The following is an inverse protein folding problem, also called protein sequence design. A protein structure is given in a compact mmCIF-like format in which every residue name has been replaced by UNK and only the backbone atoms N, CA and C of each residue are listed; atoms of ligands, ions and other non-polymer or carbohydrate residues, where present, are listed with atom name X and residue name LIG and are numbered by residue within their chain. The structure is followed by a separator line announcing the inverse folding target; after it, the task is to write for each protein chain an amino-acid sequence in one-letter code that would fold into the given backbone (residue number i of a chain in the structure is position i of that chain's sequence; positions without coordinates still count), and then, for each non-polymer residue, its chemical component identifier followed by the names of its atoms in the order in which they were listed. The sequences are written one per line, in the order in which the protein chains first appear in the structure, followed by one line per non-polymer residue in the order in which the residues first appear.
data_IF_543825743491
#
_entry.id   IF_543825743491
#
_cell.length_a   1.000
_cell.length_b   1.000
_cell.length_c   1.000
_cell.angle_alpha   90.00
_cell.angle_beta   90.00
_cell.angle_gamma   90.00
#
_symmetry.space_group_name_H-M   'P 1'
#
loop_
_entity.id
_entity.type
_entity.pdbx_description
1 polymer ?
#
# COMPACT_ATOMS: atom_id res chain seq x y z
N UNK A 1 -9.94 -4.18 1.10
CA UNK A 1 -10.12 -4.47 2.48
C UNK A 1 -9.51 -3.43 3.58
N UNK A 2 -8.10 -3.55 3.69
CA UNK A 2 -6.95 -3.07 4.58
C UNK A 2 -7.29 -1.74 4.98
N UNK A 3 -7.36 -1.05 3.62
CA UNK A 3 -7.67 0.36 3.25
C UNK A 3 -9.23 1.31 3.81
N UNK A 4 -10.18 0.53 4.20
CA UNK A 4 -11.50 0.41 5.11
C UNK A 4 -11.25 1.08 6.50
N UNK A 5 -10.37 0.44 7.08
CA UNK A 5 -9.57 0.71 8.25
C UNK A 5 -8.55 1.29 8.70
N UNK A 6 -8.07 2.14 7.93
CA UNK A 6 -6.88 3.12 7.76
C UNK A 6 -5.47 2.03 7.69
N UNK A 7 -5.63 0.66 7.33
CA UNK A 7 -4.45 -0.01 8.15
C UNK A 7 -3.68 -0.56 9.14
N UNK A 8 -5.20 -0.30 9.54
CA UNK A 8 -4.49 -0.97 11.26
C UNK A 8 -4.51 -2.10 11.34
N UNK A 9 -4.27 -2.90 10.52
CA UNK A 9 -4.66 -4.37 10.71
C UNK A 9 -3.15 -4.82 10.42
N UNK A 10 -1.79 -4.52 10.69
CA UNK A 10 -0.69 -5.38 10.84
C UNK A 10 -0.80 -6.70 11.47
N UNK A 11 -1.53 -6.61 12.88
CA UNK A 11 -0.88 -7.92 13.06
C UNK A 11 -2.28 -9.40 12.79
N UNK A 12 -3.25 -9.25 12.19
CA UNK A 12 -4.26 -9.96 12.08
C UNK A 12 -4.85 -10.16 10.37
N UNK A 13 -4.15 -9.13 9.50
CA UNK A 13 -3.99 -9.43 8.00
C UNK A 13 -3.62 -11.02 7.87
N UNK A 14 -3.99 -11.43 7.43
CA UNK A 14 -3.63 -12.46 6.32
C UNK A 14 -4.37 -13.03 4.71
N UNK A 15 -3.30 -13.97 4.10
CA UNK A 15 -3.77 -14.04 2.74
C UNK A 15 -3.14 -12.83 1.44
N UNK A 16 -4.17 -12.86 0.56
CA UNK A 16 -2.44 -12.28 -0.38
C UNK A 16 -2.97 -10.19 0.20
N UNK A 17 -3.93 -10.16 1.09
CA UNK A 17 -4.13 -9.12 1.49
C UNK A 17 -2.65 -8.48 1.80
N UNK A 18 -2.03 -9.26 2.57
CA UNK A 18 -0.87 -9.32 3.73
C UNK A 18 -0.09 -9.12 2.78
N UNK A 19 0.19 -9.28 1.25
CA UNK A 19 1.46 -8.58 0.95
C UNK A 19 1.56 -7.12 0.77
N UNK A 20 0.52 -6.29 0.94
CA UNK A 20 0.35 -4.77 0.73
C UNK A 20 0.43 -4.12 2.38
N UNK A 21 0.22 -5.07 3.26
CA UNK A 21 0.47 -4.51 4.70
C UNK A 21 1.51 -4.91 5.77
N UNK A 22 1.30 -6.48 5.93
CA UNK A 22 2.79 -6.96 6.51
C UNK A 22 2.57 -8.47 5.78
N UNK A 23 3.75 -8.66 5.30
CA UNK A 23 4.07 -9.73 4.64
C UNK A 23 3.77 -11.40 5.11
N UNK A 24 4.48 -11.48 6.60
CA UNK A 24 3.95 -12.61 7.22
C UNK A 24 2.17 -13.02 7.22
N UNK A 25 1.68 -12.49 7.21
CA UNK A 25 0.46 -12.90 7.02
C UNK A 25 -0.03 -13.97 5.87
N UNK A 26 0.94 -13.60 4.55
CA UNK A 26 0.82 -14.46 3.30
C UNK A 26 0.86 -16.23 3.92
N UNK A 27 1.84 -16.04 4.68
CA UNK A 27 1.67 -17.51 5.22
C UNK A 27 0.37 -18.52 5.63
N UNK A 28 -0.38 -17.31 5.59
CA UNK A 28 -1.91 -17.84 6.27
C UNK A 28 -2.94 -18.87 5.62
N UNK A 29 -1.89 -18.39 3.89
CA UNK A 29 -2.83 -18.54 2.39
C UNK A 29 -3.11 -20.16 2.52
N UNK A 30 -4.23 -20.77 2.34
CA UNK A 30 -4.97 -21.96 2.41
C UNK A 30 -4.27 -22.95 1.38
N UNK A 31 -4.42 -22.35 0.20
CA UNK A 31 -4.08 -23.02 -1.20
C UNK A 31 -3.84 -21.93 -2.22
N UNK A 32 -4.51 -20.96 -2.86
CA UNK A 32 -4.34 -20.17 -3.75
C UNK A 32 -4.94 -19.25 -3.41
N UNK A 33 -4.79 -17.61 -3.08
CA UNK A 33 -5.39 -16.40 -2.87
C UNK A 33 -4.98 -15.53 -4.59
N UNK A 34 -6.23 -14.86 -4.97
CA UNK A 34 -6.07 -13.83 -5.88
C UNK A 34 -6.45 -12.74 -5.58
N UNK A 35 -6.50 -11.35 -5.77
CA UNK A 35 -7.07 -10.58 -5.47
C UNK A 35 -6.32 -9.22 -6.43
N UNK A 36 -7.46 -8.41 -6.70
CA UNK A 36 -7.03 -6.99 -8.01
C UNK A 36 -8.16 -6.32 -7.05
N UNK A 37 -7.78 -5.04 -6.83
CA UNK A 37 -7.95 -3.92 -6.46
C UNK A 37 -8.37 -2.85 -7.29
N UNK A 38 -8.93 -1.57 -7.83
CA UNK A 38 -8.92 -0.50 -8.13
C UNK A 38 -9.09 0.51 -7.31
N UNK A 39 -8.39 1.49 -7.15
CA UNK A 39 -8.70 2.70 -6.28
C UNK A 39 -8.38 4.15 -7.05
N UNK A 40 -9.74 5.02 -6.85
CA UNK A 40 -9.84 6.30 -7.13
C UNK A 40 -8.59 7.16 -5.85
N UNK A 41 -7.62 7.69 -6.39
CA UNK A 41 -7.12 7.99 -5.16
C UNK A 41 -7.20 9.56 -5.60
N UNK A 42 -7.88 10.40 -4.22
CA UNK A 42 -8.36 11.87 -4.12
C UNK A 42 -9.38 12.06 -5.34
N UNK A 43 -10.50 11.46 -5.09
CA UNK A 43 -11.77 11.87 -6.15
C UNK A 43 -11.53 13.65 -6.86
N UNK A 44 -11.53 13.64 -7.75
CA UNK A 44 -11.80 15.00 -8.46
C UNK A 44 -9.86 15.37 -9.11
N UNK A 45 -8.48 14.43 -8.85
CA UNK A 45 -7.03 14.64 -8.87
C UNK A 45 -6.92 13.92 -10.30
N UNK A 46 -7.84 12.77 -10.72
CA UNK A 46 -7.36 12.46 -11.96
C UNK A 46 -6.61 10.82 -11.51
N UNK A 47 -6.30 11.04 -10.38
CA UNK A 47 -5.45 9.63 -9.76
C UNK A 47 -5.93 8.09 -9.58
N UNK A 48 -5.40 7.06 -10.41
CA UNK A 48 -5.79 6.22 -10.17
C UNK A 48 -4.79 5.11 -9.94
N UNK A 49 -5.14 4.46 -9.08
CA UNK A 49 -3.77 2.74 -8.45
C UNK A 49 -4.93 1.48 -9.05
N UNK A 50 -4.11 0.87 -8.76
CA UNK A 50 -4.60 -0.56 -9.29
C UNK A 50 -3.56 -1.51 -8.75
N UNK A 51 -3.88 -2.66 -7.62
CA UNK A 51 -3.14 -3.43 -7.50
C UNK A 51 -3.73 -4.88 -7.52
N UNK A 52 -2.81 -5.61 -7.86
CA UNK A 52 -3.12 -7.20 -8.14
C UNK A 52 -2.07 -7.72 -7.19
N UNK A 53 -2.76 -8.85 -6.70
CA UNK A 53 -1.68 -9.95 -5.85
C UNK A 53 -1.92 -11.42 -6.13
N UNK A 54 -1.11 -12.24 -5.91
CA UNK A 54 -1.22 -14.16 -6.58
C UNK A 54 -0.01 -14.55 -4.92
N UNK A 55 -0.94 -15.14 -4.17
CA UNK A 55 -0.22 -16.47 -3.17
C UNK A 55 -0.63 -17.60 -3.40
N UNK A 56 0.35 -18.58 -3.46
CA UNK A 56 0.26 -19.67 -3.65
C UNK A 56 1.26 -20.79 -2.59
N UNK A 57 0.65 -21.56 -1.87
CA UNK A 57 1.06 -22.70 -0.87
C UNK A 57 1.78 -23.63 -1.89
N UNK A 58 3.18 -23.48 -0.96
CA UNK A 58 4.40 -24.44 -1.42
C UNK A 58 4.77 -25.46 -0.38
N UNK A 59 4.83 -26.84 0.25
CA UNK A 59 4.87 -27.79 0.40
C UNK A 59 3.98 -27.26 2.10
N UNK A 60 3.95 -27.70 3.46
CA UNK A 60 3.66 -27.28 4.09
C UNK A 60 3.08 -26.33 4.85
N UNK A 61 4.12 -25.48 5.00
CA UNK A 61 4.25 -24.44 5.72
C UNK A 61 4.82 -23.35 4.88
N UNK A 62 5.16 -23.35 3.62
CA UNK A 62 5.82 -22.12 2.67
C UNK A 62 4.35 -21.13 1.95
N UNK A 63 4.77 -20.52 1.68
CA UNK A 63 3.41 -19.27 0.28
C UNK A 63 4.53 -18.86 -0.27
N UNK A 64 4.33 -18.81 -1.53
CA UNK A 64 5.16 -17.75 -2.41
C UNK A 64 4.02 -17.07 -2.96
N UNK A 65 4.65 -15.81 -3.19
CA UNK A 65 3.66 -14.59 -3.66
C UNK A 65 4.09 -13.49 -4.61
N UNK A 66 3.55 -13.18 -5.47
CA UNK A 66 3.62 -11.99 -6.32
C UNK A 66 2.36 -11.14 -6.37
N UNK A 67 3.22 -9.64 -6.18
CA UNK A 67 2.48 -8.53 -6.44
C UNK A 67 2.64 -7.55 -7.09
N UNK A 68 1.76 -6.50 -7.61
CA UNK A 68 1.32 -5.27 -8.67
C UNK A 68 0.45 -4.27 -8.38
N UNK A 69 1.41 -3.05 -8.18
CA UNK A 69 0.63 -2.02 -7.87
C UNK A 69 1.13 -1.01 -8.79
N UNK A 70 0.37 -0.32 -9.61
CA UNK A 70 0.54 0.71 -10.99
C UNK A 70 -0.23 1.58 -10.08
N UNK A 71 0.59 3.23 -10.36
CA UNK A 71 -0.07 4.43 -9.74
C UNK A 71 -0.10 5.23 -11.35
N UNK A 72 -1.38 5.67 -11.34
CA UNK A 72 -1.22 6.54 -12.73
C UNK A 72 -1.66 8.06 -12.54
N UNK A 73 -1.34 8.78 -12.53
CA UNK A 73 -1.12 10.38 -12.45
C UNK A 73 -1.60 11.02 -12.96
N UNK A 74 -2.50 10.12 -14.03
CA UNK A 74 -3.68 10.55 -15.13
C UNK A 74 -2.69 12.23 -15.81
N UNK A 75 -3.52 12.94 -17.01
CA UNK A 75 -2.51 13.63 -18.30
C UNK A 75 -2.45 15.07 -17.16
N UNK A 76 -1.04 15.17 -17.74
CA UNK A 76 -1.07 16.46 -17.13
C UNK A 76 -0.02 17.62 -18.38
N UNK A 77 -0.90 18.64 -18.49
CA UNK A 77 -0.50 19.57 -19.72
C UNK A 77 1.19 19.95 -19.40
N UNK A 78 1.61 19.87 -20.47
CA UNK A 78 3.09 20.15 -20.56
C UNK A 78 3.07 22.06 -21.19
N UNK A 79 3.88 22.42 -19.53
CA UNK A 79 4.22 24.00 -19.53
C UNK A 79 6.03 24.10 -19.93
N UNK A 80 6.16 25.14 -20.46
CA UNK A 80 7.33 25.70 -20.35
C UNK A 80 7.36 27.03 -20.26
N UNK A 81 8.82 27.45 -19.73
CA UNK A 81 8.73 29.59 -19.73
C UNK A 81 8.45 29.92 -20.84
N UNK A 82 8.71 29.34 -22.16
CA UNK A 82 7.89 30.11 -23.29
C UNK A 82 6.49 29.66 -23.66
N UNK A 83 5.82 28.99 -22.78
CA UNK A 83 4.65 28.65 -23.29
C UNK A 83 3.94 27.95 -21.63
N UNK A 84 3.72 29.01 -21.25
CA UNK A 84 3.43 28.62 -19.44
C UNK A 84 1.87 28.46 -19.66
N UNK A 85 0.97 28.76 -20.78
CA UNK A 85 -0.69 27.96 -20.92
C UNK A 85 -0.62 27.01 -21.41
N UNK A 86 0.69 26.12 -21.59
CA UNK A 86 0.20 24.86 -22.38
C UNK A 86 0.76 24.37 -23.33
N UNK A 87 -0.51 23.79 -24.00
CA UNK A 87 -0.19 23.42 -25.67
C UNK A 87 0.62 23.16 -26.86
N UNK A 88 1.56 22.24 -25.99
CA UNK A 88 2.88 21.65 -26.63
C UNK A 88 2.83 19.98 -26.04
N UNK A 89 1.70 19.60 -25.96
CA UNK A 89 1.66 18.07 -25.66
C UNK A 89 1.14 17.81 -24.11
N UNK A 90 1.68 16.98 -23.33
CA UNK A 90 1.02 16.31 -22.53
C UNK A 90 1.84 15.23 -21.80
N UNK A 91 2.31 14.95 -20.96
CA UNK A 91 2.91 14.61 -19.57
C UNK A 91 1.97 13.43 -18.77
N UNK A 92 2.47 12.01 -19.03
CA UNK A 92 1.54 10.58 -17.93
C UNK A 92 2.43 10.49 -16.89
N UNK A 93 2.82 10.90 -15.92
CA UNK A 93 3.44 10.12 -15.11
C UNK A 93 3.16 9.02 -14.57
N UNK A 94 3.71 8.13 -14.30
CA UNK A 94 3.36 6.81 -13.97
C UNK A 94 4.03 6.54 -12.69
N UNK A 95 3.71 5.42 -11.83
CA UNK A 95 4.73 4.38 -11.10
C UNK A 95 4.42 2.90 -11.27
N UNK A 96 5.30 2.03 -10.64
CA UNK A 96 5.24 0.39 -10.80
C UNK A 96 5.80 -0.33 -9.99
N UNK A 97 5.09 -0.91 -9.29
CA UNK A 97 5.89 -1.48 -8.16
C UNK A 97 5.56 -3.08 -8.57
N UNK A 98 6.38 -3.84 -8.34
CA UNK A 98 6.51 -5.24 -8.64
C UNK A 98 7.13 -6.00 -7.27
N UNK A 99 6.30 -7.09 -6.70
CA UNK A 99 6.95 -7.54 -5.75
C UNK A 99 6.78 -8.83 -5.78
N UNK A 100 8.08 -9.64 -5.30
CA UNK A 100 8.17 -11.41 -5.22
C UNK A 100 8.28 -11.41 -3.72
N UNK A 101 7.82 -12.58 -3.12
CA UNK A 101 8.20 -12.44 -1.64
C UNK A 101 7.71 -14.45 -1.55
N UNK A 102 8.07 -14.60 -0.14
CA UNK A 102 8.02 -15.87 0.49
C UNK A 102 7.66 -15.64 1.57
N UNK A 103 6.87 -16.28 2.49
CA UNK A 103 6.47 -16.62 3.82
C UNK A 103 6.44 -17.74 4.16
N UNK A 104 6.87 -17.94 5.75
CA UNK A 104 6.85 -19.40 6.23
C UNK A 104 5.82 -19.41 7.77
N UNK A 105 4.84 -20.63 8.08
CA UNK A 105 4.74 -20.71 9.66
C UNK A 105 5.61 -20.93 9.83
N UNK A 106 6.42 -20.50 11.25
CA UNK A 106 7.71 -21.09 11.79
C UNK A 106 6.94 -22.34 13.05
N UNK A 107 6.00 -21.81 13.52
CA UNK A 107 5.78 -22.36 14.80
C UNK A 107 3.98 -22.17 14.45
N UNK A 108 2.81 -22.75 15.61
CA UNK A 108 1.53 -22.97 15.56
C UNK A 108 1.09 -21.00 15.96
N UNK A 109 1.95 -20.31 15.87
CA UNK A 109 1.85 -19.09 16.53
C UNK A 109 2.80 -18.23 15.97
N UNK A 110 3.67 -18.55 15.38
CA UNK A 110 4.71 -17.32 14.75
C UNK A 110 5.07 -17.67 13.04
N UNK A 111 4.69 -16.36 12.17
CA UNK A 111 4.45 -16.28 10.97
C UNK A 111 5.67 -15.71 10.55
N UNK A 112 6.68 -15.59 9.35
CA UNK A 112 7.42 -14.37 8.63
C UNK A 112 7.48 -14.61 7.66
N UNK A 113 7.52 -13.47 6.80
CA UNK A 113 8.06 -13.37 5.51
C UNK A 113 9.22 -12.27 5.19
N UNK A 114 9.14 -12.45 3.97
CA UNK A 114 10.13 -11.30 2.82
C UNK A 114 9.40 -11.14 1.82
N UNK A 115 9.76 -9.65 1.37
CA UNK A 115 9.60 -9.36 -0.02
C UNK A 115 10.34 -8.77 -0.43
N UNK A 116 10.70 -9.30 -2.48
CA UNK A 116 11.38 -8.14 -2.77
C UNK A 116 10.92 -7.52 -3.59
N UNK A 117 11.01 -5.92 -4.32
CA UNK A 117 10.20 -5.02 -4.95
C UNK A 117 11.13 -4.69 -5.80
N UNK A 118 10.53 -4.37 -7.00
CA UNK A 118 11.27 -3.24 -7.65
C UNK A 118 10.37 -2.21 -8.16
N UNK A 119 10.55 -1.06 -7.55
CA UNK A 119 10.10 0.06 -7.79
C UNK A 119 10.41 0.99 -8.94
N UNK A 120 9.45 1.32 -10.04
CA UNK A 120 9.80 2.09 -11.00
C UNK A 120 9.14 3.01 -11.30
N UNK A 121 9.67 4.39 -11.37
CA UNK A 121 8.68 6.06 -11.43
C UNK A 121 9.08 6.34 -12.64
N UNK A 122 7.91 6.78 -13.54
CA UNK A 122 8.42 7.44 -14.78
C UNK A 122 7.71 8.79 -14.47
N UNK A 123 8.27 9.86 -15.50
CA UNK A 123 7.72 10.98 -15.81
C UNK A 123 8.58 12.07 -16.42
N UNK A 124 7.64 11.77 -17.90
CA UNK A 124 8.75 12.51 -19.12
C UNK A 124 9.29 11.54 -19.93
N UNK A 125 10.69 12.24 -19.77
CA UNK A 125 12.39 12.16 -20.49
C UNK A 125 12.60 11.87 -18.74
N UNK A 126 12.34 11.29 -17.88
CA UNK A 126 13.02 11.11 -16.52
C UNK A 126 12.58 9.92 -15.85
N UNK A 127 13.04 9.19 -15.45
CA UNK A 127 13.00 7.94 -14.36
C UNK A 127 13.72 7.42 -13.42
N UNK A 128 13.31 6.67 -12.32
CA UNK A 128 14.27 6.21 -11.62
C UNK A 128 13.38 4.73 -11.36
N UNK A 129 14.66 4.15 -10.86
CA UNK A 129 14.33 2.28 -10.76
C UNK A 129 15.06 2.15 -9.22
N UNK A 130 14.45 1.40 -7.81
CA UNK A 130 14.46 1.10 -6.89
C UNK A 130 14.57 -0.14 -6.91
N UNK A 131 15.43 -1.33 -6.08
CA UNK A 131 15.45 -2.43 -5.84
C UNK A 131 15.01 -2.25 -4.02
N UNK A 132 13.65 -2.94 -3.47
CA UNK A 132 13.64 -2.45 -1.94
C UNK A 132 12.74 -3.49 -1.56
N UNK A 133 13.15 -4.15 0.11
CA UNK A 133 12.97 -5.06 0.42
C UNK A 133 11.31 -4.61 2.18
N UNK A 134 10.79 -5.56 1.94
CA UNK A 134 10.01 -5.81 3.27
C UNK A 134 10.01 -7.04 3.35
N UNK A 135 9.87 -6.61 5.53
CA UNK A 135 9.96 -8.16 6.12
C UNK A 135 8.56 -7.60 6.89
N UNK A 136 8.43 -8.94 7.15
CA UNK A 136 6.80 -8.99 8.70
C UNK A 136 7.04 -10.28 9.65
N UNK A 137 6.57 -10.06 10.56
CA UNK A 137 6.03 -11.19 11.36
C UNK A 137 5.29 -10.94 12.21
N UNK A 138 4.39 -11.96 12.32
CA UNK A 138 3.22 -11.84 13.48
C UNK A 138 3.16 -13.17 14.36
N UNK A 139 2.69 -12.77 15.58
CA UNK A 139 2.14 -13.52 16.49
C UNK A 139 1.13 -14.00 16.86
N UNK A 140 0.32 -14.83 16.95
CA UNK A 140 -0.79 -15.33 17.32
C UNK A 140 -0.99 -16.14 18.44
N UNK A 141 -1.79 -15.74 18.93
CA UNK A 141 -2.09 -16.91 20.40
C UNK A 141 -2.79 -16.46 21.11
N UNK A 142 -3.71 -17.24 21.72
CA UNK A 142 -4.75 -16.94 22.91
C UNK A 142 -5.62 -18.87 22.13
N UNK A 143 -6.36 -19.16 23.04
CA UNK A 143 -6.96 -20.52 23.07
C UNK A 143 -7.65 -20.42 21.59
N UNK A 144 -8.42 -19.38 21.00
CA UNK A 144 -9.11 -19.29 20.25
C UNK A 144 -8.24 -18.78 18.69
N UNK A 145 -6.76 -18.11 18.99
CA UNK A 145 -5.79 -17.23 18.45
C UNK A 145 -6.79 -15.98 18.11
N UNK A 146 -7.06 -15.32 19.07
CA UNK A 146 -7.89 -14.13 19.17
C UNK A 146 -7.19 -12.86 19.56
N UNK A 147 -5.54 -13.42 20.21
CA UNK A 147 -4.52 -12.14 20.18
C UNK A 147 -3.58 -12.38 19.29
N UNK A 148 -3.44 -11.15 18.64
CA UNK A 148 -2.21 -10.74 17.43
C UNK A 148 -1.48 -9.77 17.48
N UNK A 149 -0.40 -10.07 17.45
CA UNK A 149 0.73 -9.07 16.93
C UNK A 149 1.53 -8.87 16.02
N UNK A 150 1.72 -8.14 15.61
CA UNK A 150 2.43 -7.85 13.87
C UNK A 150 3.63 -6.62 14.19
N UNK A 151 4.75 -7.01 13.21
CA UNK A 151 5.83 -5.99 13.35
C UNK A 151 6.13 -6.41 11.54
N UNK A 152 5.99 -5.28 10.66
CA UNK A 152 6.41 -5.20 9.61
C UNK A 152 7.27 -3.63 9.35
N UNK A 153 8.85 -4.25 8.69
CA UNK A 153 9.46 -3.35 7.84
C UNK A 153 8.78 -3.40 6.72
N UNK A 154 9.33 -2.01 5.70
CA UNK A 154 8.84 -1.92 4.47
C UNK A 154 9.51 -0.91 3.57
N UNK A 155 9.79 -0.85 2.74
CA UNK A 155 10.69 0.02 1.38
C UNK A 155 12.16 0.12 1.94
N UNK A 156 12.71 -0.56 2.34
CA UNK A 156 14.22 -0.65 2.77
C UNK A 156 14.70 -0.72 1.70
N UNK A 157 15.70 0.00 1.11
CA UNK A 157 16.27 0.34 -0.06
C UNK A 157 17.79 1.26 -0.05
N UNK A 158 18.27 1.10 -1.14
CA UNK A 158 19.85 2.44 -1.29
C UNK A 158 18.96 3.63 -1.77
N UNK A 159 19.28 4.16 -1.49
CA UNK A 159 19.29 5.85 -2.06
C UNK A 159 19.06 6.15 -3.60
N UNK A 160 18.26 6.53 -4.13
CA UNK A 160 17.93 6.57 -5.90
C UNK A 160 17.88 7.99 -6.09
N UNK A 161 18.51 8.20 -7.72
CA UNK A 161 18.12 9.72 -7.87
C UNK A 161 17.60 9.63 -9.51
N UNK A 162 16.93 10.57 -10.11
CA UNK A 162 15.86 10.50 -11.84
C UNK A 162 17.71 9.98 -12.62
N UNK A 163 17.22 9.62 -13.57
CA UNK A 163 18.21 9.51 -14.41
C UNK A 163 17.23 9.77 -15.80
N UNK A 164 18.02 10.01 -16.94
CA UNK A 164 17.01 11.05 -18.35
C UNK A 164 17.44 11.77 -18.95
N UNK A 165 17.24 12.14 -19.99
CA UNK A 165 17.59 13.17 -21.21
C UNK A 165 16.67 14.53 -20.68
N UNK A 166 15.41 14.59 -19.76
CA UNK A 166 14.89 15.57 -19.57
C UNK A 166 15.78 16.30 -18.25
N UNK A 167 16.93 16.25 -17.81
CA UNK A 167 17.82 17.24 -17.15
C UNK A 167 19.18 17.83 -17.95
N UNK A 168 18.46 17.56 -18.81
CA UNK A 168 19.50 18.76 -20.12
C UNK A 168 19.54 20.11 -19.75
N UNK A 169 20.13 20.67 -19.68
CA UNK A 169 19.71 22.81 -19.67
C UNK A 169 20.78 23.12 -20.58
N UNK A 170 20.45 24.22 -21.52
CA UNK A 170 21.27 24.54 -22.35
C UNK A 170 21.50 26.17 -21.89
N UNK A 171 22.98 26.09 -21.53
CA UNK A 171 23.60 27.49 -21.54
C UNK A 171 24.39 28.05 -21.77
N UNK A 172 23.86 29.65 -22.16
CA UNK A 172 25.19 30.45 -23.06
C UNK A 172 26.49 30.38 -22.69
N UNK A 173 27.43 29.77 -23.18
CA UNK A 173 28.47 29.73 -22.22
C UNK A 173 29.12 31.87 -22.55
N UNK A 174 29.15 32.79 -21.13
CA UNK A 174 29.44 34.12 -20.93
C UNK A 174 30.25 34.67 -21.98
N UNK A 175 31.43 34.01 -22.14
CA UNK A 175 33.05 34.76 -22.14
C UNK A 175 33.20 33.65 -24.29
N UNK A 176 31.95 32.57 -24.62
CA UNK A 176 32.71 32.13 -25.73
C UNK A 176 31.23 32.40 -26.97
N UNK A 177 30.19 33.02 -26.43
CA UNK A 177 29.31 33.16 -27.10
C UNK A 177 28.55 32.01 -27.50
N UNK A 178 28.52 30.91 -27.63
CA UNK A 178 28.30 29.58 -27.78
C UNK A 178 27.16 29.02 -26.81
N UNK A 179 26.31 28.17 -27.30
CA UNK A 179 25.05 27.03 -26.06
C UNK A 179 25.60 25.80 -26.49
N UNK A 180 26.27 25.44 -24.94
CA UNK A 180 26.52 24.44 -24.98
C UNK A 180 25.09 23.85 -23.57
N UNK A 181 24.93 22.76 -23.98
CA UNK A 181 24.04 21.43 -23.26
C UNK A 181 25.06 21.26 -21.95
N UNK A 182 24.36 21.17 -20.56
CA UNK A 182 24.51 20.47 -19.66
C UNK A 182 23.50 19.92 -18.59
N UNK A 183 24.23 18.58 -18.43
CA UNK A 183 22.96 17.62 -17.69
C UNK A 183 23.05 18.09 -16.40
N UNK A 184 22.20 18.76 -15.68
CA UNK A 184 22.19 18.68 -14.20
C UNK A 184 22.09 17.32 -13.38
N UNK A 185 22.51 17.36 -12.46
CA UNK A 185 22.56 16.42 -11.60
C UNK A 185 21.46 16.65 -10.33
N UNK A 186 20.84 15.37 -10.68
CA UNK A 186 19.64 15.03 -9.96
C UNK A 186 20.05 14.62 -8.61
N UNK A 187 19.64 15.15 -7.58
CA UNK A 187 19.84 14.81 -6.12
C UNK A 187 19.21 13.38 -6.19
N UNK A 188 20.23 12.97 -4.54
CA UNK A 188 19.59 11.73 -4.75
C UNK A 188 18.38 11.86 -3.49
N UNK A 189 17.65 10.40 -3.23
CA UNK A 189 16.65 10.45 -2.23
C UNK A 189 16.44 9.46 -1.69
N UNK A 190 16.29 9.12 -0.76
CA UNK A 190 15.71 7.61 0.08
C UNK A 190 13.96 7.28 -0.94
N UNK A 191 14.11 5.88 -0.59
CA UNK A 191 12.52 5.16 -0.48
C UNK A 191 11.78 5.75 1.07
N UNK A 192 10.63 5.88 0.65
CA UNK A 192 9.77 6.00 1.72
C UNK A 192 9.80 4.84 3.01
N UNK A 193 10.96 4.53 3.80
CA UNK A 193 10.62 3.22 4.78
C UNK A 193 9.84 3.86 5.92
N UNK A 194 9.22 2.22 6.13
CA UNK A 194 7.94 2.22 7.13
C UNK A 194 8.51 1.28 8.13
N UNK A 195 8.32 1.72 9.23
CA UNK A 195 8.09 0.68 10.39
C UNK A 195 6.77 0.78 10.96
N UNK A 196 5.94 -0.44 11.40
CA UNK A 196 4.20 -0.64 11.58
C UNK A 196 4.91 -1.47 12.92
N UNK A 197 4.01 -1.72 13.79
CA UNK A 197 3.75 -2.03 15.35
C UNK A 197 2.47 -2.33 14.97
N UNK A 198 1.60 -3.10 15.24
CA UNK A 198 0.20 -3.75 15.68
C UNK A 198 -0.26 -4.80 16.66
N UNK A 199 -1.13 -4.72 17.12
CA UNK A 199 -2.02 -5.60 18.24
C UNK A 199 -3.20 -5.53 18.18
N UNK A 200 -4.32 -6.55 17.76
CA UNK A 200 -5.48 -7.41 17.24
C UNK A 200 -6.06 -7.91 18.50
N UNK A 201 -7.39 -7.71 18.70
CA UNK A 201 -7.95 -8.77 19.56
C UNK A 201 -9.33 -9.13 18.92
N UNK A 202 -10.02 -10.69 19.09
CA UNK A 202 -10.71 -11.10 18.16
C UNK A 202 -12.20 -11.35 19.50
N UNK A 203 -13.51 -10.17 19.20
CA UNK A 203 -14.08 -11.20 20.46
C UNK A 203 -14.86 -12.20 19.64
N UNK A 204 -14.83 -13.53 20.15
CA UNK A 204 -15.80 -14.29 18.77
C UNK A 204 -16.76 -14.54 19.98
N UNK A 205 -17.96 -14.64 18.96
CA UNK A 205 -19.81 -14.99 19.36
C UNK A 205 -19.85 -15.50 18.30
N UNK A 206 -20.06 -17.26 18.87
CA UNK A 206 -20.76 -18.20 17.73
C UNK A 206 -20.13 -18.13 16.13
N UNK A 207 -21.03 -17.10 15.69
CA UNK A 207 -20.52 -17.09 13.87
C UNK A 207 -19.99 -15.31 13.84
N UNK A 208 -19.88 -15.20 14.73
CA UNK A 208 -19.55 -13.48 14.94
C UNK A 208 -18.27 -13.36 15.21
N UNK A 209 -17.77 -12.39 14.90
CA UNK A 209 -16.28 -12.09 15.42
C UNK A 209 -16.47 -10.39 15.15
N UNK A 210 -16.00 -9.76 16.44
CA UNK A 210 -15.83 -8.36 16.97
C UNK A 210 -14.45 -8.08 16.90
N UNK A 211 -13.68 -7.29 16.07
CA UNK A 211 -12.21 -7.46 16.23
C UNK A 211 -11.64 -5.74 16.29
N UNK A 212 -11.28 -5.49 17.17
CA UNK A 212 -10.52 -3.91 17.77
C UNK A 212 -9.08 -4.69 17.17
N UNK A 213 -8.58 -3.69 16.82
CA UNK A 213 -7.02 -3.20 16.56
C UNK A 213 -6.58 -2.22 16.68
N UNK A 214 -5.21 -1.89 17.10
CA UNK A 214 -4.17 -0.65 17.52
C UNK A 214 -3.22 -0.72 16.32
N UNK A 215 -2.36 -0.25 15.89
CA UNK A 215 -1.07 -0.03 15.31
C UNK A 215 -0.34 1.23 15.56
N UNK A 216 0.79 1.61 15.86
CA UNK A 216 1.80 2.63 15.73
C UNK A 216 2.59 2.32 14.44
N UNK A 217 2.61 3.19 13.73
CA UNK A 217 3.15 3.81 12.26
C UNK A 217 4.49 4.53 12.03
N UNK A 218 5.64 4.98 12.46
CA UNK A 218 6.76 5.48 11.89
C UNK A 218 7.23 5.49 10.53
N UNK A 219 7.48 6.67 10.18
CA UNK A 219 7.36 6.96 8.84
C UNK A 219 8.59 7.89 8.61
N UNK A 220 9.60 7.62 7.70
CA UNK A 220 10.84 8.48 7.00
C UNK A 220 10.96 9.81 6.86
N UNK A 221 9.44 10.29 5.98
CA UNK A 221 8.87 11.52 5.67
C UNK A 221 7.64 11.76 5.91
N UNK A 222 7.05 11.30 6.66
CA UNK A 222 6.02 11.81 7.31
C UNK A 222 5.55 11.75 8.54
N UNK A 223 5.02 12.43 9.84
CA UNK A 223 4.88 12.28 10.74
C UNK A 223 4.26 11.19 10.88
N UNK A 224 4.63 10.34 12.43
CA UNK A 224 3.88 9.48 12.83
C UNK A 224 2.88 9.08 13.23
N UNK A 225 2.44 8.07 12.76
CA UNK A 225 0.61 7.79 12.84
C UNK A 225 0.42 6.60 14.04
N UNK A 226 -0.97 7.03 14.79
CA UNK A 226 -1.19 5.87 15.82
C UNK A 226 -2.78 5.69 15.11
N UNK A 227 -2.91 4.16 14.84
CA UNK A 227 -4.56 4.13 13.91
C UNK A 227 -4.88 2.96 14.70
N UNK A 228 -6.41 3.49 15.06
CA UNK A 228 -7.26 2.54 15.84
C UNK A 228 -8.09 2.17 14.88
N UNK A 229 -8.86 0.83 15.12
CA UNK A 229 -9.76 0.41 14.22
C UNK A 229 -10.54 -0.93 15.00
N UNK A 230 -11.86 -0.88 14.16
CA UNK A 230 -12.66 -2.19 14.64
C UNK A 230 -13.24 -2.29 13.78
N UNK A 231 -13.28 -3.79 13.57
CA UNK A 231 -14.57 -5.08 12.46
C UNK A 231 -15.50 -5.48 12.93
N UNK A 232 -16.86 -5.79 12.37
CA UNK A 232 -17.66 -6.28 12.77
C UNK A 232 -17.41 -7.60 11.70
N UNK A 233 -17.58 -8.91 11.73
CA UNK A 233 -17.86 -9.96 10.88
C UNK A 233 -19.08 -10.87 10.99
N UNK A 234 -19.91 -11.24 10.37
CA UNK A 234 -20.99 -12.16 10.75
C UNK A 234 -20.29 -13.20 9.57
N UNK A 235 -21.02 -14.71 10.02
CA UNK A 235 -20.55 -15.77 9.68
C UNK A 235 -19.32 -16.15 8.59
N UNK A 236 -18.81 -15.16 8.20
CA UNK A 236 -17.43 -14.63 7.31
C UNK A 236 -17.85 -13.98 6.56
N UNK A 237 -19.34 -14.09 6.27
CA UNK A 237 -19.41 -13.64 4.82
C UNK A 237 -19.64 -11.99 4.49
N UNK A 238 -20.77 -11.38 5.66
CA UNK A 238 -20.19 -10.33 5.43
C UNK A 238 -19.76 -9.60 6.57
N UNK A 239 -19.06 -8.52 6.52
CA UNK A 239 -18.09 -7.56 7.33
C UNK A 239 -18.43 -5.75 7.16
N UNK A 240 -18.35 -5.35 8.43
CA UNK A 240 -18.34 -3.89 8.57
C UNK A 240 -16.76 -3.32 9.19
N UNK A 241 -16.16 -2.39 8.86
CA UNK A 241 -15.22 -1.84 9.27
C UNK A 241 -15.12 -0.43 9.70
N UNK A 242 -14.52 0.25 10.59
CA UNK A 242 -14.18 1.48 10.74
C UNK A 242 -12.95 1.25 11.52
N UNK A 243 -11.99 2.76 11.11
CA UNK A 243 -10.76 3.04 11.52
C UNK A 243 -10.38 4.63 11.47
N UNK A 244 -9.48 4.62 12.62
CA UNK A 244 -9.30 6.29 12.52
C UNK A 244 -8.02 6.32 12.73
N UNK A 245 -7.19 7.39 12.41
CA UNK A 245 -5.58 7.42 11.82
C UNK A 245 -5.36 8.54 13.11
N UNK A 246 -4.19 9.25 13.76
CA UNK A 246 -4.25 10.01 14.50
C UNK A 246 -2.76 10.75 13.99
N UNK A 247 -2.60 11.82 13.36
CA UNK A 247 -1.44 12.07 13.33
C UNK A 247 -1.12 13.47 14.20
N UNK A 248 -0.23 13.35 14.91
CA UNK A 248 0.48 15.04 15.46
C UNK A 248 0.48 16.18 14.84
N UNK A 249 -0.97 16.69 14.70
CA UNK A 249 -1.20 17.86 13.91
C UNK A 249 -1.43 19.40 14.72
N UNK A 250 -0.51 19.46 16.09
CA UNK A 250 -1.13 20.13 16.77
C UNK A 250 -1.25 21.99 15.89
N UNK A 251 -0.52 21.94 15.27
CA UNK A 251 -0.45 23.05 14.35
C UNK A 251 -1.21 23.36 13.42
N UNK A 252 -2.53 23.95 12.78
CA UNK A 252 -3.14 24.02 11.99
C UNK A 252 -2.53 24.29 10.56
N UNK A 253 -1.51 24.75 10.36
CA UNK A 253 -0.39 25.39 8.95
C UNK A 253 0.35 24.53 8.85
N UNK A 254 0.47 23.42 9.44
CA UNK A 254 1.46 22.12 9.47
C UNK A 254 1.28 20.91 8.94
N UNK A 255 -0.50 21.42 8.80
CA UNK A 255 -1.35 19.86 8.01
C UNK A 255 -0.36 19.13 6.84
N UNK A 256 0.31 18.62 6.72
CA UNK A 256 0.86 17.48 5.54
C UNK A 256 0.28 16.38 5.09
N UNK A 257 -0.89 16.45 5.51
CA UNK A 257 -1.71 15.13 5.25
C UNK A 257 -3.13 15.76 4.88
N UNK A 258 -3.91 15.15 3.37
CA UNK A 258 -4.79 15.30 2.83
C UNK A 258 -5.86 14.37 3.51
N UNK A 259 -5.26 13.68 4.49
CA UNK A 259 -6.49 12.49 5.11
C UNK A 259 -7.13 13.38 6.18
N UNK A 260 -8.49 13.08 6.66
CA UNK A 260 -8.63 13.64 8.01
C UNK A 260 -8.55 12.59 9.10
N UNK A 261 -8.28 11.30 8.70
CA UNK A 261 -7.87 10.36 9.59
C UNK A 261 -9.21 9.11 9.43
N UNK A 262 -10.32 9.59 9.54
CA UNK A 262 -11.42 8.44 9.15
C UNK A 262 -11.44 7.55 7.96
N UNK A 263 -11.92 6.39 8.39
CA UNK A 263 -12.22 5.33 6.95
C UNK A 263 -13.06 4.08 7.27
N UNK A 264 -13.48 3.77 6.21
CA UNK A 264 -15.01 2.67 6.42
C UNK A 264 -14.24 2.19 5.23
N UNK A 265 -15.44 0.53 5.29
CA UNK A 265 -15.21 -0.11 4.45
C UNK A 265 -16.46 -1.47 4.86
N UNK A 266 -16.61 -2.41 3.76
CA UNK A 266 -17.64 -3.27 3.81
C UNK A 266 -16.73 -4.27 3.19
N UNK A 267 -17.03 -5.65 3.50
CA UNK A 267 -16.97 -7.08 2.43
C UNK A 267 -18.11 -7.51 2.39
N UNK A 268 -18.05 -8.36 1.55
CA UNK A 268 -19.11 -9.29 1.22
C UNK A 268 -18.13 -10.44 0.93
N UNK A 269 -18.33 -11.77 1.31
CA UNK A 269 -17.07 -12.93 0.95
C UNK A 269 -18.54 -13.93 0.56
N UNK A 270 -18.78 -14.41 -0.64
CA UNK A 270 -19.24 -15.56 -0.66
C UNK A 270 -18.83 -16.86 -0.76
N UNK A 271 -18.94 -18.24 -0.15
CA UNK A 271 -18.44 -19.18 -0.67
C UNK A 271 -19.23 -19.75 -1.49
N UNK A 272 -18.38 -20.51 -2.83
CA UNK A 272 -18.53 -20.83 -4.34
C UNK A 272 -18.51 -22.73 -4.15
N UNK A 273 -19.57 -23.05 -4.07
CA UNK A 273 -19.77 -24.57 -3.62
C UNK A 273 -19.31 -25.22 -2.49
N UNK A 274 -18.92 -26.45 -2.17
CA UNK A 274 -18.93 -26.92 -1.44
C UNK A 274 -16.75 -27.32 -1.25
N UNK A 275 -16.09 -26.81 -2.05
CA UNK A 275 -15.02 -26.87 -2.27
C UNK A 275 -14.14 -25.75 -1.33
N UNK A 276 -14.52 -25.26 -0.26
CA UNK A 276 -14.06 -24.15 0.46
C UNK A 276 -13.71 -22.40 -0.15
N UNK A 277 -14.19 -22.63 -1.56
CA UNK A 277 -13.38 -21.48 -2.04
C UNK A 277 -14.53 -20.56 -1.84
N UNK A 278 -13.78 -19.09 -1.66
CA UNK A 278 -14.52 -17.94 -1.42
C UNK A 278 -14.06 -17.31 -2.46
N UNK A 279 -15.52 -16.40 -2.65
CA UNK A 279 -15.65 -14.77 -3.58
C UNK A 279 -15.60 -13.87 -2.74
N UNK A 280 -14.99 -12.54 -2.47
CA UNK A 280 -14.77 -11.70 -1.97
C UNK A 280 -14.66 -10.54 -3.17
N UNK A 281 -15.83 -9.81 -2.27
CA UNK A 281 -16.16 -8.07 -2.91
C UNK A 281 -15.82 -6.99 -1.39
N UNK A 282 -14.83 -6.44 -1.45
CA UNK A 282 -14.80 -5.22 -0.90
C UNK A 282 -14.82 -3.98 -1.52
N UNK A 283 -15.54 -2.86 -0.33
CA UNK A 283 -15.51 -1.72 -0.83
C UNK A 283 -14.41 -1.00 0.12
N UNK A 284 -13.63 0.25 0.11
CA UNK A 284 -13.24 0.86 1.16
C UNK A 284 -13.65 2.38 0.84
N UNK A 285 -13.11 3.40 1.82
CA UNK A 285 -13.33 4.57 1.91
C UNK A 285 -12.47 4.90 2.49
N UNK A 286 -11.81 6.20 2.52
CA UNK A 286 -11.47 7.32 3.30
C UNK A 286 -11.38 8.92 2.72
N UNK A 287 -11.73 9.23 4.29
CA UNK A 287 -11.71 10.99 4.15
C UNK A 287 -10.67 11.78 3.88
N UNK A 288 -11.16 12.96 3.17
CA UNK A 288 -9.89 13.88 2.26
C UNK A 288 -10.46 14.93 2.90
N UNK A 289 -9.46 16.12 2.89
CA UNK A 289 -10.29 17.58 2.70
C UNK A 289 -8.99 18.34 1.73
N UNK A 290 -8.78 18.67 1.13
CA UNK A 290 -10.36 19.56 0.44
C UNK A 290 -10.83 18.27 -0.92
N UNK A 291 -9.91 17.22 -0.94
CA UNK A 291 -10.85 16.11 -1.67
C UNK A 291 -12.03 15.04 -1.51
N UNK A 292 -12.90 14.68 -2.13
CA UNK A 292 -14.01 14.16 -2.22
C UNK A 292 -13.92 12.76 -1.80
N UNK A 293 -12.36 12.25 -0.82
CA UNK A 293 -12.07 11.06 -0.20
C UNK A 293 -11.39 9.97 -1.40
N UNK A 294 -10.84 9.05 -1.11
CA UNK A 294 -10.52 8.21 -1.84
C UNK A 294 -11.58 6.27 -1.48
N UNK A 295 -11.54 6.10 -2.71
CA UNK A 295 -12.48 4.95 -2.72
C UNK A 295 -11.40 4.06 -3.55
N UNK A 296 -11.74 2.75 -3.14
CA UNK A 296 -11.39 1.37 -3.28
C UNK A 296 -12.23 0.81 -3.74
N UNK A 297 -12.10 -0.35 -4.43
CA UNK A 297 -13.26 -1.43 -4.92
C UNK A 297 -11.78 -3.01 -4.96
N UNK A 298 -12.57 -3.78 -4.42
CA UNK A 298 -11.58 -4.60 -4.45
C UNK A 298 -12.10 -6.33 -5.03
N UNK A 299 -11.59 -7.52 -5.62
CA UNK A 299 -12.43 -8.39 -5.30
C UNK A 299 -11.08 -9.10 -5.35
N UNK A 300 -11.52 -10.58 -4.64
CA UNK A 300 -10.54 -11.57 -4.35
C UNK A 300 -11.43 -12.75 -4.57
N UNK A 301 -10.23 -14.06 -4.91
CA UNK A 301 -10.71 -15.70 -5.00
C UNK A 301 -9.70 -16.13 -3.59
N UNK A 302 -10.71 -16.84 -3.14
CA UNK A 302 -9.39 -17.89 -2.28
C UNK A 302 -10.26 -19.31 -2.43
N UNK A 303 -9.13 -20.21 -2.66
CA UNK A 303 -9.12 -21.29 -3.61
C UNK A 303 -8.48 -22.35 -2.29
#
# INVERSE_FOLDING_TARGET
RNTGWGGVNIAGVEGVEASFLNIAGTAQTKRTDVAFTSTQWLVGGGINISAAGFNQKVGSNGVLGASFVGLDYGEWERTTVDNPDGGIGTINPSAVTIGISYAQKFTESIYGGVNIKLFSQASDNLSVNALCFDAGVQYITGKDKQLKFGITLKNVGPSVSYSGNGKGVNLTVPQGGYVQAYDERSATFELPTNLSLGGSYDFIFDSQVLTFAAAFQSNSFEKDQYIVGAQYMVKEIVGVRVGYTIQDNRVYEQRTSVFTGLSAGATLAVPLGDSGTKFGLDYSYRATNPFNGVHSIGIQFML
#
